data_IF_146020867302
#
_entry.id   IF_146020867302
#
_cell.length_a   1.000
_cell.length_b   1.000
_cell.length_c   1.000
_cell.angle_alpha   90.00
_cell.angle_beta   90.00
_cell.angle_gamma   90.00
#
_symmetry.space_group_name_H-M   'P 1'
#
loop_
_entity.id
_entity.type
_entity.pdbx_description
1 polymer ?
#
# COMPACT_ATOMS: atom_id res chain seq x y z
N UNK A 1 19.89 3.92 8.76
CA UNK A 1 19.33 4.41 6.97
C UNK A 1 17.80 4.79 7.17
N UNK A 2 17.64 5.56 6.30
CA UNK A 2 16.12 6.17 5.89
C UNK A 2 15.71 6.49 4.46
N UNK A 3 14.78 6.75 4.25
CA UNK A 3 14.24 6.98 2.76
C UNK A 3 14.40 9.02 3.08
N UNK A 4 15.39 9.63 2.19
CA UNK A 4 15.65 10.82 1.98
C UNK A 4 14.72 11.48 1.04
N UNK A 5 14.41 11.13 0.03
CA UNK A 5 13.62 11.77 -1.21
C UNK A 5 12.96 10.33 -1.82
N UNK A 6 11.75 10.84 -2.47
CA UNK A 6 11.33 9.78 -3.41
C UNK A 6 11.04 10.61 -4.63
N UNK A 7 11.21 10.41 -5.94
CA UNK A 7 11.15 10.41 -7.25
C UNK A 7 9.81 9.38 -7.78
N UNK A 8 8.79 10.14 -8.39
CA UNK A 8 7.87 9.61 -8.86
C UNK A 8 7.17 9.64 -10.23
N UNK A 9 7.15 8.74 -11.37
CA UNK A 9 6.98 9.30 -12.42
C UNK A 9 5.71 8.66 -13.20
N UNK A 10 4.71 9.28 -13.49
CA UNK A 10 3.85 8.51 -14.16
C UNK A 10 3.07 7.36 -13.47
N UNK A 11 2.90 6.99 -12.16
CA UNK A 11 2.42 6.33 -11.56
C UNK A 11 0.99 6.81 -10.84
N UNK A 12 -0.30 5.86 -11.52
CA UNK A 12 -0.70 5.91 -10.70
C UNK A 12 -1.89 7.52 -10.82
N UNK A 13 -1.69 8.10 -9.67
CA UNK A 13 -2.22 9.69 -9.60
C UNK A 13 -1.63 10.47 -9.60
N UNK A 14 0.03 10.08 -9.85
CA UNK A 14 1.15 11.32 -10.42
C UNK A 14 1.47 11.21 -12.02
N UNK A 15 1.28 12.44 -12.82
CA UNK A 15 1.52 12.70 -13.82
C UNK A 15 2.75 13.21 -13.76
N UNK A 16 3.86 13.08 -14.91
CA UNK A 16 4.90 13.80 -14.91
C UNK A 16 6.15 13.28 -13.86
N UNK A 17 6.96 14.27 -13.43
CA UNK A 17 7.57 14.21 -12.42
C UNK A 17 6.77 14.41 -10.91
N UNK A 18 7.41 14.29 -10.18
CA UNK A 18 6.88 14.02 -8.46
C UNK A 18 7.97 14.06 -7.74
N UNK A 19 8.52 15.03 -6.90
CA UNK A 19 9.46 14.82 -5.82
C UNK A 19 8.93 15.51 -4.69
N UNK A 20 9.80 14.39 -3.94
CA UNK A 20 9.40 14.50 -2.25
C UNK A 20 10.33 14.16 -1.00
N UNK A 21 10.79 14.89 -0.59
CA UNK A 21 11.61 14.68 0.90
C UNK A 21 10.81 14.34 1.77
N UNK A 22 11.89 13.75 2.52
CA UNK A 22 11.04 12.58 3.86
C UNK A 22 12.18 12.98 4.58
N UNK A 23 11.74 13.41 6.25
CA UNK A 23 12.72 13.16 7.37
C UNK A 23 12.85 11.96 7.86
N UNK A 24 13.63 11.51 8.36
CA UNK A 24 14.72 10.31 8.99
C UNK A 24 13.81 9.81 10.28
N UNK A 25 12.81 10.35 10.95
CA UNK A 25 11.75 10.21 12.39
C UNK A 25 10.25 9.67 11.37
N UNK A 26 9.51 10.77 12.17
CA UNK A 26 7.92 10.86 11.89
C UNK A 26 7.35 11.10 10.30
N UNK A 27 6.59 11.50 9.62
CA UNK A 27 6.37 11.44 8.28
C UNK A 27 4.63 11.38 8.15
N UNK A 28 3.77 12.93 7.97
CA UNK A 28 2.67 12.77 8.55
C UNK A 28 2.00 13.46 6.95
N UNK A 29 1.67 12.45 6.29
CA UNK A 29 1.10 12.89 5.26
C UNK A 29 -0.08 13.54 5.18
N UNK A 30 -0.52 14.29 4.51
CA UNK A 30 -2.25 14.97 4.73
C UNK A 30 -2.43 15.83 3.47
N UNK A 31 -3.44 15.73 3.44
CA UNK A 31 -4.54 16.09 1.66
C UNK A 31 -5.17 15.63 1.47
N UNK A 32 -5.83 16.45 0.24
CA UNK A 32 -7.46 16.48 0.28
C UNK A 32 -7.58 14.15 0.05
N UNK A 33 -8.62 14.44 -0.66
CA UNK A 33 -8.73 13.17 -1.22
C UNK A 33 -8.38 12.44 -2.48
N UNK A 34 -7.69 11.92 -3.15
CA UNK A 34 -7.08 11.70 -4.42
C UNK A 34 -5.81 12.51 -4.53
N UNK A 35 -5.26 13.22 -3.42
CA UNK A 35 -3.91 14.02 -3.94
C UNK A 35 -2.57 13.31 -3.90
N UNK A 36 -3.55 11.75 -3.59
CA UNK A 36 -2.08 10.52 -4.09
C UNK A 36 -1.37 10.32 -2.89
N UNK A 37 -2.15 10.45 -1.31
CA UNK A 37 -1.32 9.75 -0.56
C UNK A 37 -0.84 8.45 0.12
N UNK A 38 -1.93 7.60 -0.61
CA UNK A 38 -1.62 6.30 -1.27
C UNK A 38 -1.14 5.47 -1.73
N UNK A 39 -1.13 6.07 -3.14
CA UNK A 39 -0.17 5.86 -3.97
C UNK A 39 1.43 6.03 -3.37
N UNK A 40 1.72 7.64 -3.21
CA UNK A 40 3.19 7.63 -2.40
C UNK A 40 3.50 6.06 -1.55
N UNK A 41 2.72 5.78 -0.62
CA UNK A 41 2.89 4.75 0.57
C UNK A 41 2.94 3.68 -0.44
N UNK A 42 2.42 2.91 -1.40
CA UNK A 42 2.36 2.32 -2.37
C UNK A 42 3.30 2.27 -2.83
N UNK A 43 4.26 3.28 -3.86
CA UNK A 43 5.08 3.55 -4.94
C UNK A 43 6.24 3.18 -3.72
N UNK A 44 6.53 3.89 -2.59
CA UNK A 44 7.52 3.46 -1.50
C UNK A 44 7.68 2.09 -1.46
N UNK A 45 6.44 1.20 -1.14
CA UNK A 45 6.73 -0.55 -0.75
C UNK A 45 6.77 -1.36 -1.93
N UNK A 46 6.22 -0.47 -3.20
CA UNK A 46 6.37 -1.52 -4.24
C UNK A 46 7.79 -1.30 -4.27
N UNK A 47 8.75 -0.57 -4.55
CA UNK A 47 10.15 -0.11 -4.88
C UNK A 47 10.97 -0.75 -3.98
N UNK A 48 10.81 -1.03 -2.56
CA UNK A 48 11.45 -1.65 -1.21
C UNK A 48 11.43 -3.42 -1.88
N UNK A 49 9.75 -4.03 -1.91
CA UNK A 49 9.60 -4.91 -1.58
C UNK A 49 9.09 -5.79 -3.17
N UNK A 50 8.90 -5.09 -4.42
CA UNK A 50 8.39 -5.53 -5.38
C UNK A 50 6.74 -6.32 -5.24
N UNK A 51 6.24 -5.79 -4.15
CA UNK A 51 4.57 -6.38 -4.34
C UNK A 51 3.99 -5.09 -4.28
N UNK A 52 2.73 -5.74 -4.23
CA UNK A 52 1.63 -4.57 -4.78
C UNK A 52 0.39 -6.07 -4.57
N UNK A 53 -0.46 -5.14 -3.48
CA UNK A 53 -1.55 -6.22 -3.19
C UNK A 53 -1.40 -7.39 -2.22
N UNK A 54 -0.27 -7.65 -1.82
CA UNK A 54 0.69 -8.57 -1.48
C UNK A 54 0.76 -9.84 -2.64
N UNK A 55 1.26 -9.39 -3.70
CA UNK A 55 1.52 -10.04 -5.20
C UNK A 55 2.87 -9.54 -5.78
N UNK A 56 3.51 -10.25 -6.08
CA UNK A 56 4.74 -9.61 -6.91
C UNK A 56 4.53 -9.09 -8.45
N UNK A 57 4.43 -8.11 -8.50
CA UNK A 57 3.68 -7.09 -9.38
C UNK A 57 4.38 -7.47 -10.92
N UNK A 58 6.12 -8.03 -11.24
CA UNK A 58 6.23 -8.55 -12.33
C UNK A 58 5.30 -9.91 -12.85
N UNK A 59 4.63 -10.27 -12.21
CA UNK A 59 2.93 -11.34 -12.48
C UNK A 59 2.13 -10.55 -13.10
N UNK A 60 1.98 -9.36 -12.57
CA UNK A 60 0.68 -9.18 -12.65
C UNK A 60 0.17 -7.67 -12.62
N UNK A 61 1.61 -7.11 -13.81
CA UNK A 61 1.36 -6.04 -14.79
C UNK A 61 -0.19 -5.46 -15.49
N UNK A 62 -0.30 -4.43 -14.89
CA UNK A 62 -1.61 -3.67 -15.63
C UNK A 62 -1.19 -2.10 -16.19
N UNK A 63 -1.98 -1.58 -16.78
CA UNK A 63 -2.01 -0.69 -17.59
C UNK A 63 -2.93 0.62 -16.66
N UNK A 64 -3.53 -0.14 -15.49
CA UNK A 64 -4.16 1.12 -14.29
C UNK A 64 -2.99 1.22 -13.42
N UNK A 65 -1.74 0.70 -13.40
CA UNK A 65 -0.76 1.18 -12.67
C UNK A 65 0.20 2.63 -13.39
N UNK A 66 -0.23 2.69 -14.74
CA UNK A 66 0.54 4.09 -15.26
C UNK A 66 -0.74 4.94 -15.20
N UNK A 67 -0.72 6.41 -15.25
CA UNK A 67 -1.28 7.38 -15.31
C UNK A 67 -2.13 7.34 -16.39
N UNK A 68 -3.46 7.67 -16.16
CA UNK A 68 -4.74 7.95 -17.53
C UNK A 68 -4.45 8.52 -18.25
N UNK A 69 -3.99 9.63 -18.13
CA UNK A 69 -4.22 10.51 -19.06
C UNK A 69 -2.63 10.57 -19.89
N UNK A 70 -1.09 9.64 -19.36
CA UNK A 70 -0.42 9.30 -20.19
C UNK A 70 -0.70 8.27 -21.40
N UNK A 71 -1.51 7.40 -20.71
CA UNK A 71 -1.92 6.36 -21.72
C UNK A 71 -2.90 6.86 -22.72
N UNK A 72 -3.74 7.69 -21.91
CA UNK A 72 -4.66 8.07 -23.74
C UNK A 72 -4.11 9.08 -24.24
N UNK A 73 -2.63 9.75 -23.93
CA UNK A 73 -2.23 10.58 -24.74
C UNK A 73 -0.91 9.99 -25.77
N UNK A 74 -0.94 8.81 -25.19
CA UNK A 74 -0.19 7.61 -25.71
C UNK A 74 -1.03 7.35 -26.95
N UNK A 75 -2.13 6.49 -26.85
CA UNK A 75 -2.91 5.97 -27.78
C UNK A 75 -3.57 7.02 -28.68
N UNK A 76 -3.98 8.61 -28.58
CA UNK A 76 -4.91 9.17 -29.16
C UNK A 76 -3.55 9.94 -30.15
N UNK A 77 -1.87 9.75 -29.81
CA UNK A 77 -1.27 10.30 -30.77
C UNK A 77 -0.62 8.97 -31.52
N UNK A 78 -1.33 7.69 -31.28
CA UNK A 78 -0.89 6.53 -32.30
C UNK A 78 -2.12 6.80 -33.16
N UNK A 79 -3.37 6.50 -32.57
CA UNK A 79 -4.49 6.65 -33.40
C UNK A 79 -4.56 8.28 -34.79
N UNK A 80 -3.79 9.51 -34.27
CA UNK A 80 -3.74 10.16 -35.02
C UNK A 80 -2.08 10.23 -35.66
N UNK A 81 -1.41 8.84 -35.66
CA UNK A 81 -0.19 9.05 -36.66
C UNK A 81 0.56 9.74 -36.43
N UNK A 82 0.97 10.37 -35.14
CA UNK A 82 1.75 11.05 -34.50
C UNK A 82 3.00 10.63 -33.88
N UNK A 83 4.15 10.90 -33.32
CA UNK A 83 4.74 10.19 -33.30
C UNK A 83 4.50 10.16 -31.46
N UNK A 84 4.41 8.60 -31.00
CA UNK A 84 3.79 8.35 -29.69
C UNK A 84 4.81 7.53 -28.98
N UNK A 85 5.19 8.53 -27.86
CA UNK A 85 6.91 7.84 -27.01
C UNK A 85 5.59 7.00 -25.67
N UNK A 86 6.45 5.44 -25.70
CA UNK A 86 5.98 4.37 -25.02
C UNK A 86 6.12 4.95 -23.50
N UNK A 87 4.51 5.02 -22.48
CA UNK A 87 4.75 5.25 -21.22
C UNK A 87 5.70 4.64 -20.98
N UNK A 88 6.02 5.04 -19.29
CA UNK A 88 6.84 4.16 -18.36
C UNK A 88 6.65 4.85 -17.23
N UNK A 89 6.46 3.75 -16.41
CA UNK A 89 6.37 4.13 -14.55
C UNK A 89 8.21 4.24 -14.08
N UNK A 90 8.45 5.16 -12.98
CA UNK A 90 9.68 5.56 -12.46
C UNK A 90 9.48 5.77 -11.22
N UNK A 91 10.29 4.91 -10.13
CA UNK A 91 10.30 5.06 -8.92
C UNK A 91 11.26 5.26 -8.43
N UNK A 92 12.30 6.31 -7.83
CA UNK A 92 13.66 6.01 -7.39
C UNK A 92 13.29 6.17 -5.66
N UNK A 93 14.16 5.59 -5.01
CA UNK A 93 14.34 6.14 -3.49
C UNK A 93 15.45 5.97 -3.03
N UNK A 94 15.76 7.67 -3.14
CA UNK A 94 16.91 8.00 -2.42
C UNK A 94 17.37 7.79 -0.94
N UNK A 95 18.45 7.40 -0.39
CA UNK A 95 18.61 6.57 0.65
C UNK A 95 19.61 7.23 1.61
N UNK A 96 19.04 7.67 2.66
CA UNK A 96 20.40 8.66 3.76
C UNK A 96 20.68 8.11 4.98
N UNK A 97 21.21 8.21 5.54
CA UNK A 97 22.46 7.90 6.90
C UNK A 97 23.43 6.65 6.21
N UNK A 98 23.98 5.90 6.80
CA UNK A 98 25.00 4.74 6.55
C UNK A 98 25.30 4.34 4.78
N UNK A 99 26.84 4.20 5.27
CA UNK A 99 27.33 4.14 3.59
C UNK A 99 26.80 3.17 3.21
N UNK A 100 26.25 3.28 1.88
CA UNK A 100 25.68 1.90 1.28
C UNK A 100 26.44 2.07 -0.53
N UNK A 101 27.89 1.41 -0.22
CA UNK A 101 28.50 1.84 -1.74
C UNK A 101 27.79 1.02 -3.19
N UNK A 102 26.82 -0.23 -2.65
CA UNK A 102 26.30 -1.05 -3.56
C UNK A 102 25.11 -0.39 -4.05
N UNK A 103 24.80 0.78 -3.53
CA UNK A 103 23.88 1.43 -4.16
C UNK A 103 23.82 3.39 -4.00
N UNK A 104 25.17 3.47 -3.86
CA UNK A 104 25.80 4.86 -4.30
C UNK A 104 26.28 5.25 -6.18
N UNK A 105 25.70 6.07 -6.51
CA UNK A 105 25.92 6.29 -7.58
C UNK A 105 25.36 7.36 -8.29
N UNK A 106 25.59 8.09 -9.45
CA UNK A 106 25.15 8.73 -10.71
C UNK A 106 23.44 7.93 -11.35
N UNK A 107 23.33 6.83 -11.29
CA UNK A 107 22.33 6.65 -12.42
C UNK A 107 20.63 6.70 -11.57
N UNK A 108 20.49 7.70 -11.76
CA UNK A 108 19.15 8.32 -11.29
C UNK A 108 18.71 10.03 -12.20
N UNK A 109 17.74 10.17 -11.63
CA UNK A 109 17.02 11.25 -12.36
C UNK A 109 17.60 12.73 -12.39
N UNK A 110 17.93 12.43 -11.55
CA UNK A 110 18.83 13.92 -10.68
C UNK A 110 20.20 13.87 -11.37
N UNK A 111 21.14 12.53 -12.10
CA UNK A 111 22.01 12.32 -12.63
C UNK A 111 23.17 13.51 -11.30
N UNK A 112 22.87 12.98 -10.16
CA UNK A 112 23.82 13.26 -8.97
C UNK A 112 24.49 12.13 -8.54
N UNK A 113 25.79 11.97 -7.96
CA UNK A 113 26.19 11.26 -7.14
C UNK A 113 25.43 11.40 -5.91
N UNK A 114 24.32 9.98 -5.41
CA UNK A 114 23.68 9.89 -4.28
C UNK A 114 23.44 8.17 -4.26
N UNK A 115 23.02 7.90 -3.10
CA UNK A 115 22.83 6.42 -2.65
C UNK A 115 21.10 6.01 -3.08
N UNK A 116 21.04 5.45 -3.55
CA UNK A 116 19.28 4.79 -3.79
C UNK A 116 19.06 4.11 -5.01
N UNK A 117 18.02 3.34 -4.83
CA UNK A 117 17.36 2.94 -5.77
C UNK A 117 16.30 2.96 -6.79
N UNK A 118 16.03 2.41 -8.03
CA UNK A 118 15.32 2.62 -8.96
C UNK A 118 14.67 1.58 -9.29
N UNK A 119 13.09 1.40 -9.67
CA UNK A 119 12.00 0.71 -9.68
C UNK A 119 11.41 1.04 -11.16
N UNK A 120 11.67 0.35 -12.08
CA UNK A 120 11.26 0.98 -13.21
C UNK A 120 10.13 -0.18 -14.30
N UNK A 121 8.98 0.59 -14.60
CA UNK A 121 8.21 -0.98 -15.50
C UNK A 121 8.10 0.41 -16.90
N UNK A 122 9.50 -0.48 -17.77
CA UNK A 122 9.13 -0.07 -19.24
C UNK A 122 8.94 -0.99 -20.09
N UNK A 123 8.62 -0.47 -21.58
CA UNK A 123 8.80 -1.08 -22.52
C UNK A 123 9.82 -2.22 -22.45
N UNK A 124 10.09 -3.22 -23.04
CA UNK A 124 11.48 -4.20 -23.48
C UNK A 124 11.78 -4.37 -24.78
N UNK A 125 12.73 -3.38 -24.95
CA UNK A 125 13.36 -3.63 -26.46
C UNK A 125 13.55 -4.83 -27.22
N UNK A 126 13.45 -5.81 -26.88
CA UNK A 126 13.53 -7.22 -27.33
C UNK A 126 12.18 -7.46 -28.11
N UNK A 127 10.77 -6.67 -27.85
CA UNK A 127 9.48 -7.09 -28.00
C UNK A 127 9.15 -5.49 -29.79
N UNK A 128 10.31 -5.05 -29.81
CA UNK A 128 10.23 -3.89 -31.06
C UNK A 128 9.49 -4.11 -32.39
N UNK A 129 10.08 -5.09 -32.84
CA UNK A 129 9.41 -5.67 -34.10
C UNK A 129 8.31 -5.69 -33.60
N UNK A 130 7.96 -6.71 -33.17
CA UNK A 130 6.28 -7.06 -32.83
C UNK A 130 5.23 -5.88 -32.41
N UNK A 131 5.70 -4.90 -31.83
CA UNK A 131 4.97 -3.85 -31.43
C UNK A 131 4.78 -2.84 -32.64
N UNK A 132 5.97 -3.06 -33.40
CA UNK A 132 6.05 -1.91 -34.75
C UNK A 132 5.34 -2.80 -35.35
N UNK A 133 4.57 -3.64 -35.44
CA UNK A 133 3.37 -4.35 -35.82
C UNK A 133 2.51 -4.62 -35.53
N UNK A 134 1.97 -4.29 -34.60
CA UNK A 134 0.85 -4.01 -33.73
C UNK A 134 0.45 -2.75 -33.48
N UNK A 135 1.20 -1.50 -33.43
CA UNK A 135 0.34 -0.07 -33.99
C UNK A 135 -0.10 0.12 -35.37
N UNK A 136 0.43 -0.97 -36.38
CA UNK A 136 -0.41 -0.61 -37.55
C UNK A 136 -1.75 -0.95 -37.57
N UNK A 137 -2.21 -1.24 -36.30
CA UNK A 137 -3.74 -1.95 -35.97
C UNK A 137 -4.38 -0.81 -35.26
N UNK A 138 -5.19 -1.05 -35.21
CA UNK A 138 -6.44 0.12 -33.91
C UNK A 138 -5.87 -0.65 -32.90
N UNK A 139 -4.99 -0.02 -32.35
CA UNK A 139 -4.55 0.04 -30.93
C UNK A 139 -5.65 0.83 -29.98
N UNK A 140 -6.65 0.16 -28.54
CA UNK A 140 -7.13 0.68 -28.15
C UNK A 140 -6.97 0.58 -26.50
N UNK A 141 -5.48 0.04 -26.15
CA UNK A 141 -5.40 -0.53 -24.78
C UNK A 141 -3.67 -0.27 -25.03
N UNK A 142 -3.06 0.13 -23.61
CA UNK A 142 -1.20 -0.16 -23.55
C UNK A 142 -1.21 -0.97 -23.83
N UNK A 143 -0.18 -1.76 -24.64
CA UNK A 143 -0.13 -3.28 -24.80
C UNK A 143 1.00 -3.78 -23.88
N UNK A 144 0.58 -4.07 -22.83
CA UNK A 144 1.20 -4.43 -21.24
C UNK A 144 2.41 -5.28 -21.54
N UNK A 145 1.76 -6.45 -21.99
CA UNK A 145 2.68 -7.82 -22.04
C UNK A 145 4.05 -7.47 -22.77
N UNK A 146 4.36 -5.95 -23.10
CA UNK A 146 5.73 -6.24 -23.62
C UNK A 146 6.40 -5.61 -23.10
N UNK A 147 6.29 -4.99 -21.40
CA UNK A 147 6.81 -4.04 -20.63
C UNK A 147 7.08 -5.32 -19.86
N UNK A 148 8.44 -4.83 -18.85
CA UNK A 148 9.29 -5.79 -17.58
C UNK A 148 9.42 -4.23 -16.63
N UNK A 149 9.62 -5.09 -15.90
CA UNK A 149 9.88 -4.42 -14.88
C UNK A 149 12.02 -4.52 -14.46
N UNK A 150 12.23 -3.61 -14.62
CA UNK A 150 13.83 -2.87 -14.18
C UNK A 150 14.38 -2.53 -12.73
N UNK A 151 14.62 -3.18 -11.92
CA UNK A 151 15.06 -2.79 -10.32
C UNK A 151 16.54 -3.00 -10.37
N UNK A 152 16.87 -1.42 -10.23
CA UNK A 152 18.87 -1.31 -9.90
C UNK A 152 19.26 -0.76 -9.14
N UNK A 153 20.47 -0.22 -8.59
CA UNK A 153 20.88 0.20 -7.72
C UNK A 153 21.19 2.21 -8.43
N UNK A 154 21.38 2.65 -7.70
CA UNK A 154 22.10 4.11 -8.87
C UNK A 154 23.82 4.25 -8.61
N UNK A 155 24.33 2.55 -8.04
CA UNK A 155 25.80 2.18 -8.91
C UNK A 155 25.88 1.68 -10.42
N UNK A 156 24.59 1.59 -10.92
CA UNK A 156 24.48 0.96 -12.15
C UNK A 156 25.23 -0.68 -12.23
N UNK A 157 24.99 -1.42 -11.27
CA UNK A 157 25.40 -2.88 -11.15
C UNK A 157 24.41 -3.77 -10.80
N UNK A 158 24.08 -4.05 -12.44
CA UNK A 158 22.77 -5.23 -12.56
C UNK A 158 21.34 -4.92 -11.90
N UNK A 159 20.74 -5.78 -11.75
CA UNK A 159 19.58 -5.89 -11.52
C UNK A 159 19.68 -6.12 -10.12
N UNK A 160 19.22 -5.63 -9.36
CA UNK A 160 18.94 -5.68 -7.83
C UNK A 160 17.43 -7.00 -7.20
N UNK A 161 17.50 -7.12 -6.12
CA UNK A 161 16.01 -8.06 -5.77
C UNK A 161 15.91 -7.62 -3.79
N UNK A 162 14.69 -7.26 -3.82
CA UNK A 162 14.45 -6.83 -2.53
C UNK A 162 15.27 -7.26 -1.76
N UNK A 163 15.94 -8.74 -1.88
CA UNK A 163 16.73 -9.33 -0.36
C UNK A 163 18.49 -8.63 -0.60
N UNK A 164 18.74 -7.80 -1.79
CA UNK A 164 19.66 -7.00 -1.41
C UNK A 164 19.31 -5.75 -0.87
N UNK A 165 18.00 -5.01 -0.75
CA UNK A 165 17.90 -3.82 -0.81
C UNK A 165 18.14 -3.46 0.85
N UNK A 166 18.83 -2.86 1.51
CA UNK A 166 19.32 -2.32 2.76
C UNK A 166 18.09 -2.45 3.84
N UNK A 167 17.27 -1.10 3.05
CA UNK A 167 15.95 -0.98 3.73
C UNK A 167 15.19 -1.86 3.72
N UNK A 168 13.99 -2.22 5.03
CA UNK A 168 13.13 -3.21 4.84
C UNK A 168 11.67 -2.37 5.09
N UNK A 169 10.78 -2.42 4.58
CA UNK A 169 9.67 -1.55 4.86
C UNK A 169 8.43 -2.63 5.49
N UNK A 170 7.83 -2.22 6.26
CA UNK A 170 6.34 -2.90 6.90
C UNK A 170 5.06 -1.77 6.47
N UNK A 171 4.43 -2.48 5.83
CA UNK A 171 2.98 -1.87 5.03
C UNK A 171 1.95 -2.69 6.29
N UNK A 172 1.36 -1.42 6.67
CA UNK A 172 0.03 -1.45 7.69
C UNK A 172 -1.29 -1.11 7.16
N UNK A 173 -1.87 -1.93 6.86
CA UNK A 173 -3.13 -1.34 6.11
C UNK A 173 -4.55 -1.54 6.56
N UNK A 174 -4.81 -0.77 8.43
CA UNK A 174 -5.91 -1.38 9.03
C UNK A 174 -7.06 -1.05 8.05
N UNK A 175 -7.60 -0.41 6.81
CA UNK A 175 -8.66 -0.21 6.08
C UNK A 175 -8.90 -1.29 5.33
N UNK A 176 -8.09 -2.18 5.37
CA UNK A 176 -8.03 -3.28 3.89
C UNK A 176 -9.39 -3.87 4.92
N UNK A 177 -10.50 -4.31 3.98
CA UNK A 177 -11.59 -5.47 4.42
C UNK A 177 -11.35 -6.58 3.46
N UNK A 178 -10.73 -7.03 2.97
CA UNK A 178 -10.80 -8.37 1.39
C UNK A 178 -10.80 -9.11 2.86
N UNK A 179 -11.77 -10.02 2.71
CA UNK A 179 -12.65 -11.40 3.23
C UNK A 179 -11.75 -12.39 1.96
N UNK A 180 -11.88 -13.34 2.52
CA UNK A 180 -11.69 -14.70 1.32
C UNK A 180 -12.49 -16.01 2.37
N UNK A 181 -13.39 -16.93 1.95
CA UNK A 181 -14.17 -17.52 2.53
C UNK A 181 -14.58 -17.25 4.31
N UNK A 182 -14.66 -16.20 4.56
CA UNK A 182 -15.08 -15.42 5.89
C UNK A 182 -14.26 -15.10 6.45
N UNK A 183 -12.72 -15.48 6.37
CA UNK A 183 -11.46 -14.90 6.85
C UNK A 183 -10.92 -13.57 6.53
N UNK A 184 -10.38 -12.78 7.46
CA UNK A 184 -9.82 -11.48 6.50
C UNK A 184 -8.34 -12.04 5.95
N UNK A 185 -7.88 -11.73 4.98
CA UNK A 185 -6.89 -12.16 4.81
C UNK A 185 -5.97 -11.64 4.55
N UNK A 186 -5.55 -9.99 5.34
CA UNK A 186 -5.02 -9.22 6.11
C UNK A 186 -4.11 -9.94 7.82
N UNK A 187 -5.14 -10.32 8.32
CA UNK A 187 -4.30 -11.16 9.83
C UNK A 187 -4.36 -12.44 9.01
N UNK A 188 -5.08 -13.23 8.46
CA UNK A 188 -4.61 -14.61 7.78
C UNK A 188 -2.74 -14.24 7.62
N UNK A 189 -2.90 -13.62 6.97
CA UNK A 189 -1.42 -13.58 6.19
C UNK A 189 -0.50 -13.52 7.69
N UNK A 190 -1.00 -12.14 8.38
CA UNK A 190 0.24 -12.03 9.63
C UNK A 190 0.07 -12.82 10.47
N UNK A 191 -0.98 -13.63 10.93
CA UNK A 191 -0.95 -15.63 11.80
C UNK A 191 0.07 -15.63 10.78
N UNK A 192 0.16 -16.42 9.69
CA UNK A 192 0.88 -17.52 8.92
C UNK A 192 2.43 -17.34 9.55
N UNK A 193 2.49 -15.66 8.98
CA UNK A 193 4.25 -14.90 9.20
C UNK A 193 4.49 -14.76 10.43
N UNK A 194 3.66 -15.31 11.56
CA UNK A 194 4.09 -15.67 13.08
C UNK A 194 4.57 -16.63 12.89
N UNK A 195 4.21 -17.95 12.39
CA UNK A 195 4.23 -19.63 12.48
C UNK A 195 5.25 -19.58 12.18
N UNK A 196 6.68 -20.61 13.37
CA UNK A 196 7.77 -21.37 12.56
C UNK A 196 7.73 -22.23 11.99
N UNK A 197 8.42 -22.81 11.25
CA UNK A 197 8.54 -23.56 9.83
C UNK A 197 7.84 -25.24 10.26
N UNK A 198 8.46 -25.66 11.37
CA UNK A 198 7.85 -26.78 12.42
C UNK A 198 5.96 -26.72 12.76
N UNK A 199 5.52 -25.54 12.81
CA UNK A 199 4.41 -25.54 13.82
C UNK A 199 3.40 -25.45 12.19
N UNK A 200 3.87 -24.80 10.59
CA UNK A 200 3.16 -25.01 9.55
C UNK A 200 3.08 -26.60 9.05
N UNK A 201 4.22 -26.89 9.62
CA UNK A 201 4.06 -28.93 9.01
C UNK A 201 2.83 -29.30 10.12
N UNK A 202 2.96 -28.97 11.44
CA UNK A 202 2.15 -29.68 12.46
C UNK A 202 0.68 -29.05 11.83
N UNK A 203 0.19 -27.79 11.69
CA UNK A 203 -0.88 -27.64 11.41
C UNK A 203 -1.54 -28.07 10.03
N UNK A 204 -0.54 -28.80 8.80
CA UNK A 204 -0.69 -28.87 8.14
C UNK A 204 -1.32 -30.79 8.13
N UNK A 205 -0.52 -31.00 8.54
CA UNK A 205 -0.77 -32.66 9.07
C UNK A 205 -1.89 -32.28 9.74
N UNK A 206 -2.41 -31.83 10.97
CA UNK A 206 -3.92 -31.51 11.38
C UNK A 206 -4.83 -31.39 10.33
N UNK A 207 -4.78 -30.51 9.50
CA UNK A 207 -5.97 -30.84 8.59
C UNK A 207 -6.31 -31.75 7.60
N UNK A 208 -4.63 -32.27 7.59
CA UNK A 208 -4.94 -33.31 6.46
C UNK A 208 -5.70 -34.54 6.90
N UNK A 209 -5.37 -34.51 8.44
CA UNK A 209 -5.88 -36.49 9.36
C UNK A 209 -7.32 -35.66 9.43
N UNK A 210 -7.91 -34.12 9.30
CA UNK A 210 -9.19 -33.93 9.72
C UNK A 210 -9.96 -34.50 8.11
N UNK A 211 -9.20 -33.88 6.97
CA UNK A 211 -9.53 -34.53 5.59
C UNK A 211 -9.71 -36.28 5.94
N UNK A 212 -8.97 -36.62 5.74
CA UNK A 212 -8.74 -37.99 6.12
C UNK A 212 -10.19 -38.65 6.81
N UNK A 213 -10.11 -37.98 7.89
CA UNK A 213 -11.13 -38.11 9.07
C UNK A 213 -12.72 -38.43 8.60
N UNK A 214 -13.04 -36.87 8.03
CA UNK A 214 -13.92 -36.68 7.03
C UNK A 214 -14.01 -37.44 5.73
N UNK A 215 -13.39 -37.69 5.01
CA UNK A 215 -13.87 -39.12 3.91
C UNK A 215 -14.10 -40.12 4.18
N UNK A 216 -13.45 -40.49 5.92
CA UNK A 216 -13.75 -41.85 6.31
C UNK A 216 -15.09 -42.15 6.61
N UNK A 217 -16.03 -41.16 6.80
CA UNK A 217 -17.39 -41.25 7.82
C UNK A 217 -18.24 -41.77 6.94
N UNK A 218 -19.18 -42.26 7.59
CA UNK A 218 -20.40 -43.47 7.15
C UNK A 218 -21.10 -42.40 5.74
N UNK A 219 -21.16 -41.22 6.16
CA UNK A 219 -22.44 -40.88 5.59
C UNK A 219 -21.62 -40.39 4.21
N UNK A 220 -20.62 -39.72 3.92
CA UNK A 220 -20.12 -39.70 2.62
C UNK A 220 -19.66 -40.48 1.80
N UNK A 221 -19.38 -41.74 2.71
CA UNK A 221 -19.19 -43.14 1.97
C UNK A 221 -20.75 -43.57 1.80
N UNK A 222 -22.21 -43.39 1.92
CA UNK A 222 -23.21 -43.80 1.52
C UNK A 222 -23.81 -42.63 0.46
N UNK A 223 -23.29 -41.35 0.56
CA UNK A 223 -23.25 -40.40 -0.58
C UNK A 223 -22.69 -40.81 -1.65
N UNK A 224 -21.42 -41.73 -1.46
CA UNK A 224 -20.97 -41.97 -2.84
C UNK A 224 -21.01 -43.40 -3.64
N UNK A 225 -21.55 -43.95 -2.68
CA UNK A 225 -22.44 -45.07 -3.12
C UNK A 225 -23.83 -45.16 -3.65
N UNK A 226 -24.64 -44.00 -3.25
CA UNK A 226 -25.80 -43.59 -4.11
C UNK A 226 -25.19 -42.85 -5.47
N UNK A 227 -23.84 -42.18 -5.69
CA UNK A 227 -23.49 -41.39 -6.75
C UNK A 227 -23.08 -42.63 -7.60
N UNK A 228 -22.20 -43.21 -7.64
CA UNK A 228 -21.87 -44.51 -8.34
C UNK A 228 -23.11 -45.56 -8.99
N UNK A 229 -24.41 -45.54 -7.99
CA UNK A 229 -25.47 -45.98 -8.69
C UNK A 229 -26.03 -45.17 -9.68
N UNK A 230 -26.03 -43.85 -9.65
CA UNK A 230 -26.89 -42.71 -10.25
C UNK A 230 -25.79 -42.15 -12.13
N UNK A 231 -24.40 -42.41 -11.41
CA UNK A 231 -23.72 -42.30 -13.24
C UNK A 231 -22.90 -42.99 -13.96
N UNK A 232 -25.09 -43.63 -14.71
CA UNK A 232 -24.83 -44.18 -15.57
C UNK A 232 -24.29 -43.63 -17.10
N UNK A 233 -23.49 -42.46 -17.12
CA UNK A 233 -23.61 -41.49 -18.07
C UNK A 233 -21.94 -41.66 -18.39
N UNK A 234 -20.99 -42.36 -17.88
CA UNK A 234 -19.59 -42.73 -18.38
C UNK A 234 -19.32 -43.72 -17.33
N UNK A 235 -18.22 -44.85 -18.10
CA UNK A 235 -17.54 -45.73 -17.56
C UNK A 235 -16.68 -45.63 -16.27
N UNK A 236 -16.56 -44.37 -15.76
CA UNK A 236 -15.96 -43.84 -14.68
C UNK A 236 -16.63 -43.61 -13.67
N UNK A 237 -16.25 -43.69 -12.37
CA UNK A 237 -16.96 -43.54 -11.01
C UNK A 237 -17.13 -42.23 -10.55
N UNK A 238 -17.99 -41.56 -10.47
CA UNK A 238 -18.01 -40.69 -9.61
C UNK A 238 -18.13 -40.10 -8.34
N UNK A 239 -17.47 -39.46 -7.79
CA UNK A 239 -17.19 -39.92 -5.84
C UNK A 239 -16.91 -38.30 -5.56
N UNK A 240 -17.35 -37.88 -4.75
CA UNK A 240 -17.25 -36.69 -3.80
C UNK A 240 -16.32 -36.94 -2.56
N UNK A 241 -15.29 -36.34 -3.09
CA UNK A 241 -14.03 -35.69 -2.13
C UNK A 241 -13.50 -34.58 -1.50
N UNK A 242 -12.55 -34.90 -0.65
CA UNK A 242 -12.10 -33.23 -0.22
C UNK A 242 -10.87 -33.14 -1.53
N UNK A 243 -10.75 -31.85 -1.63
CA UNK A 243 -9.12 -31.32 -2.54
C UNK A 243 -8.18 -31.75 -1.79
N UNK A 244 -7.07 -32.82 -2.13
CA UNK A 244 -6.27 -32.43 -1.32
C UNK A 244 -5.01 -32.19 -2.40
N UNK A 245 -5.31 -31.30 -3.32
CA UNK A 245 -4.64 -30.76 -4.12
C UNK A 245 -3.33 -29.51 -3.51
N UNK A 246 -3.81 -29.13 -2.74
CA UNK A 246 -2.76 -27.93 -2.14
C UNK A 246 -2.37 -27.98 -0.66
N UNK A 247 -1.04 -27.56 -0.68
CA UNK A 247 0.11 -27.97 0.45
C UNK A 247 -0.61 -26.73 1.54
N UNK A 248 -1.15 -26.20 1.21
CA UNK A 248 -2.01 -24.95 2.32
C UNK A 248 -3.33 -24.96 2.46
N UNK A 249 -3.79 -25.86 1.84
CA UNK A 249 -5.48 -25.99 1.61
C UNK A 249 -6.11 -24.96 3.29
N UNK A 250 -5.39 -25.56 4.78
CA UNK A 250 -5.81 -24.86 5.43
C UNK A 250 -6.00 -23.53 5.94
N UNK A 251 -4.99 -22.73 5.28
CA UNK A 251 -5.04 -21.21 4.89
C UNK A 251 -6.52 -20.65 4.86
N UNK A 252 -7.16 -21.06 3.77
CA UNK A 252 -8.36 -20.79 3.49
C UNK A 252 -9.49 -20.78 4.30
N UNK A 253 -9.22 -22.03 5.11
CA UNK A 253 -10.06 -22.72 6.00
C UNK A 253 -10.29 -22.49 7.27
N UNK A 254 -8.82 -21.44 8.08
CA UNK A 254 -9.00 -21.39 9.49
C UNK A 254 -9.77 -19.86 9.18
N UNK A 255 -10.29 -19.48 10.41
CA UNK A 255 -10.95 -18.54 11.10
C UNK A 255 -10.69 -17.86 12.30
N UNK A 256 -9.81 -16.49 11.77
CA UNK A 256 -9.55 -16.18 13.35
C UNK A 256 -10.49 -15.57 14.33
N UNK A 257 -10.40 -15.61 15.47
CA UNK A 257 -11.27 -15.48 16.52
C UNK A 257 -10.70 -14.75 17.46
N UNK A 258 -12.07 -13.11 17.71
CA UNK A 258 -11.18 -12.61 18.93
C UNK A 258 -12.22 -12.64 19.91
N UNK A 259 -11.83 -13.42 21.30
CA UNK A 259 -12.45 -13.73 22.56
C UNK A 259 -13.94 -14.42 21.70
N UNK A 260 -13.84 -15.81 21.25
CA UNK A 260 -15.04 -16.61 20.44
C UNK A 260 -15.95 -16.27 19.38
N UNK A 261 -15.36 -14.72 19.50
CA UNK A 261 -16.43 -14.23 18.25
C UNK A 261 -15.67 -14.05 16.84
N UNK A 262 -15.84 -14.72 15.99
CA UNK A 262 -15.74 -14.59 14.53
C UNK A 262 -14.97 -13.26 14.18
N UNK A 263 -14.00 -12.94 14.16
CA UNK A 263 -13.20 -11.45 13.70
C UNK A 263 -13.89 -10.94 12.43
N UNK A 264 -14.91 -11.45 11.65
CA UNK A 264 -15.45 -10.45 10.53
C UNK A 264 -16.53 -9.99 10.93
N UNK A 265 -17.14 -10.40 12.53
CA UNK A 265 -18.36 -9.85 12.96
C UNK A 265 -18.04 -9.04 14.18
N UNK A 266 -16.62 -8.71 14.86
CA UNK A 266 -16.48 -7.80 15.18
C UNK A 266 -16.53 -6.46 14.99
N UNK A 267 -16.59 -4.98 15.87
CA UNK A 267 -16.81 -4.09 15.23
C UNK A 267 -15.65 -3.38 14.64
N UNK A 268 -15.57 -2.34 12.98
CA UNK A 268 -14.31 -2.40 12.26
C UNK A 268 -13.33 -1.31 13.35
N UNK A 269 -13.63 -0.61 14.21
CA UNK A 269 -12.86 -0.08 15.14
C UNK A 269 -12.00 -0.89 15.79
N UNK A 270 -12.28 -1.99 16.23
CA UNK A 270 -11.51 -2.87 17.36
C UNK A 270 -11.03 -4.16 16.17
N UNK A 271 -11.41 -4.21 14.55
CA UNK A 271 -10.56 -4.95 13.64
C UNK A 271 -9.32 -3.99 13.43
N UNK A 272 -9.59 -2.93 13.41
CA UNK A 272 -8.19 -1.55 13.13
C UNK A 272 -7.19 -1.65 14.23
N UNK A 273 -7.71 -1.86 15.64
CA UNK A 273 -6.59 -1.72 16.37
C UNK A 273 -6.12 -2.88 16.73
N UNK A 274 -6.47 -4.12 16.40
CA UNK A 274 -6.36 -5.64 16.48
C UNK A 274 -5.41 -5.60 15.34
N UNK A 275 -5.82 -5.52 14.09
CA UNK A 275 -4.50 -5.23 12.76
C UNK A 275 -3.51 -4.45 13.27
N UNK A 276 -3.79 -3.48 13.70
CA UNK A 276 -2.18 -2.64 13.33
C UNK A 276 -1.55 -3.07 15.26
N UNK A 277 -2.04 -3.79 15.93
CA UNK A 277 -1.04 -4.21 16.80
C UNK A 277 -0.71 -5.45 16.62
N UNK A 278 -1.20 -6.52 15.90
CA UNK A 278 -1.03 -7.61 15.44
C UNK A 278 0.61 -7.00 14.43
N UNK A 279 0.13 -6.53 13.40
CA UNK A 279 0.87 -6.27 12.54
C UNK A 279 2.48 -5.44 13.11
N UNK A 280 2.50 -4.55 14.13
CA UNK A 280 3.27 -3.77 14.73
C UNK A 280 4.19 -4.93 15.82
N UNK A 281 3.01 -5.44 16.66
CA UNK A 281 4.07 -6.98 16.94
C UNK A 281 4.97 -7.85 16.15
N UNK A 282 4.34 -8.09 14.79
CA UNK A 282 5.33 -9.05 14.26
C UNK A 282 6.17 -8.98 13.67
N UNK A 283 7.06 -10.02 13.39
CA UNK A 283 8.59 -10.08 13.38
C UNK A 283 9.04 -8.87 12.07
N UNK A 284 8.20 -9.02 11.06
CA UNK A 284 8.93 -7.94 9.52
C UNK A 284 8.83 -6.98 10.11
N UNK A 285 7.40 -6.35 10.96
CA UNK A 285 7.97 -5.15 11.81
C UNK A 285 8.57 -4.52 12.69
N UNK A 286 9.25 -5.53 13.48
CA UNK A 286 10.34 -5.31 14.57
C UNK A 286 11.48 -5.10 13.48
N UNK A 287 11.79 -6.14 12.52
CA UNK A 287 13.15 -6.09 11.44
C UNK A 287 12.79 -4.80 10.31
N UNK A 288 11.67 -4.24 10.17
CA UNK A 288 11.59 -3.32 9.30
C UNK A 288 12.62 -2.07 9.38
N UNK A 289 13.17 -1.17 9.07
CA UNK A 289 13.61 -0.37 8.92
C UNK A 289 12.71 0.96 8.87
N UNK A 290 11.38 0.80 7.96
CA UNK A 290 10.84 1.84 7.50
C UNK A 290 9.22 1.24 8.19
N UNK A 291 8.75 1.82 8.51
CA UNK A 291 6.81 1.42 8.90
C UNK A 291 5.82 2.40 7.95
N UNK A 292 4.99 1.73 7.19
CA UNK A 292 4.17 2.78 6.47
C UNK A 292 2.55 1.95 6.83
N UNK A 293 1.87 3.41 7.09
CA UNK A 293 0.44 3.25 7.65
C UNK A 293 -0.57 4.20 6.82
N UNK A 294 -1.45 3.38 6.32
CA UNK A 294 -2.84 4.18 5.70
C UNK A 294 -3.81 3.91 6.87
N UNK A 295 -4.43 5.42 7.09
CA UNK A 295 -5.09 5.96 7.67
C UNK A 295 -5.80 5.07 8.96
N UNK A 296 -4.71 4.88 9.52
CA UNK A 296 -4.99 4.19 10.77
C UNK A 296 -5.97 4.66 12.20
N UNK A 297 -6.30 5.63 12.34
CA UNK A 297 -7.59 6.43 12.36
C UNK A 297 -8.49 5.97 12.08
N UNK A 298 -9.34 4.97 10.92
CA UNK A 298 -10.14 4.68 10.36
C UNK A 298 -11.63 3.87 11.46
N UNK A 299 -12.62 4.03 11.35
CA UNK A 299 -13.20 3.72 12.66
C UNK A 299 -12.96 4.01 14.15
N UNK A 300 -11.65 4.46 14.59
CA UNK A 300 -11.57 4.41 16.04
C UNK A 300 -12.53 5.62 16.56
N UNK A 301 -12.81 5.30 17.57
CA UNK A 301 -12.92 6.75 18.91
C UNK A 301 -11.87 6.83 19.19
N UNK A 302 -11.73 8.07 19.75
CA UNK A 302 -10.63 9.35 20.32
C UNK A 302 -10.06 8.31 21.30
N UNK A 303 -10.71 7.51 22.16
CA UNK A 303 -9.45 7.11 23.40
C UNK A 303 -8.61 5.99 22.64
N UNK A 304 -9.37 4.92 21.67
CA UNK A 304 -8.54 3.80 21.24
C UNK A 304 -7.59 4.62 19.86
N UNK A 305 -7.95 5.84 19.45
CA UNK A 305 -7.02 6.47 18.86
C UNK A 305 -5.53 6.64 19.34
N UNK A 306 -5.92 7.22 20.95
CA UNK A 306 -4.75 7.70 21.99
C UNK A 306 -4.08 6.36 22.10
N UNK A 307 -5.08 5.50 22.31
CA UNK A 307 -4.12 4.09 22.50
C UNK A 307 -2.86 4.09 21.62
N UNK A 308 -3.78 3.52 20.17
CA UNK A 308 -2.80 3.13 18.75
C UNK A 308 -1.53 3.90 18.91
N UNK A 309 -1.70 5.92 18.85
CA UNK A 309 -0.59 6.62 18.63
C UNK A 309 -0.14 6.06 19.84
N UNK A 310 0.05 6.19 21.13
CA UNK A 310 0.84 5.42 21.92
C UNK A 310 2.14 4.00 21.41
N UNK A 311 1.12 3.45 21.35
CA UNK A 311 2.06 2.36 20.43
C UNK A 311 2.73 1.93 19.67
N UNK A 312 1.81 3.52 18.57
CA UNK A 312 3.11 3.51 17.18
C UNK A 312 4.34 4.40 17.89
N UNK A 313 4.61 5.17 18.87
CA UNK A 313 5.41 6.09 19.14
C UNK A 313 6.44 5.18 20.56
N UNK A 314 5.74 4.18 20.57
CA UNK A 314 6.73 2.97 21.53
C UNK A 314 7.32 2.18 20.72
N UNK A 315 6.70 1.65 19.46
CA UNK A 315 7.27 0.45 18.82
C UNK A 315 8.31 1.35 17.67
N UNK A 316 8.07 2.24 17.34
CA UNK A 316 8.36 2.95 16.64
C UNK A 316 10.21 4.04 16.68
N UNK A 317 10.45 3.86 18.07
CA UNK A 317 11.36 4.73 18.36
C UNK A 317 13.06 5.04 17.39
N UNK A 318 13.60 4.27 16.53
CA UNK A 318 14.51 4.10 16.02
C UNK A 318 14.03 3.81 14.21
N UNK A 319 12.77 4.30 14.24
CA UNK A 319 12.11 3.96 12.71
C UNK A 319 11.60 5.02 11.90
N UNK A 320 12.16 4.88 11.08
CA UNK A 320 11.19 6.11 10.01
C UNK A 320 10.06 5.62 10.02
N UNK A 321 9.26 6.40 9.97
CA UNK A 321 7.66 6.17 9.94
C UNK A 321 6.84 7.35 9.16
N UNK A 322 6.14 6.69 8.10
CA UNK A 322 5.65 7.42 6.67
C UNK A 322 3.73 7.29 7.06
N UNK A 323 3.07 7.73 7.56
CA UNK A 323 2.03 7.65 8.06
C UNK A 323 0.89 8.90 7.09
N UNK A 324 -0.30 8.11 6.04
CA UNK A 324 -1.40 9.01 5.62
C UNK A 324 -2.64 9.03 6.49
N UNK A 325 -2.96 10.55 6.78
CA UNK A 325 -4.29 10.43 7.81
C UNK A 325 -5.07 11.78 6.82
N UNK A 326 -6.47 11.79 7.60
CA UNK A 326 -7.48 12.74 7.11
C UNK A 326 -7.51 13.18 8.86
N UNK A 327 -7.32 13.31 10.16
CA UNK A 327 -6.93 13.29 10.94
C UNK A 327 -6.10 14.28 11.84
N UNK A 328 -6.70 15.72 12.23
CA UNK A 328 -6.66 16.51 12.63
C UNK A 328 -5.92 16.29 13.87
N UNK A 329 -6.47 15.30 14.56
CA UNK A 329 -5.76 14.69 16.19
C UNK A 329 -4.48 14.04 15.63
N UNK A 330 -4.31 13.26 14.86
CA UNK A 330 -3.32 12.20 14.93
C UNK A 330 -2.10 12.94 14.14
N UNK A 331 -2.31 14.08 13.01
CA UNK A 331 -1.43 15.16 12.76
C UNK A 331 -0.78 15.91 14.50
N UNK A 332 -1.83 16.06 15.31
CA UNK A 332 -1.57 17.00 16.41
C UNK A 332 -0.60 16.27 17.35
N UNK A 333 -1.32 14.80 17.44
CA UNK A 333 -0.52 14.35 18.46
C UNK A 333 0.78 13.44 17.67
N UNK A 334 1.13 13.38 16.59
CA UNK A 334 2.43 12.91 16.49
C UNK A 334 3.83 14.12 15.78
N UNK A 335 3.14 15.26 15.92
CA UNK A 335 4.09 16.28 15.79
C UNK A 335 3.42 17.08 14.48
N UNK A 336 3.29 18.38 14.82
CA UNK A 336 2.95 19.22 13.23
C UNK A 336 4.45 19.77 12.33
N UNK A 337 5.28 19.14 13.61
CA UNK A 337 6.63 19.54 12.19
C UNK A 337 7.18 18.51 11.47
N UNK A 338 6.22 17.05 11.29
CA UNK A 338 6.44 15.86 10.74
C UNK A 338 5.60 16.13 9.55
N UNK A 339 4.36 17.11 9.59
CA UNK A 339 3.45 16.98 8.53
C UNK A 339 4.05 17.84 7.35
N UNK A 340 3.56 17.00 5.84
CA UNK A 340 3.84 17.26 4.99
C UNK A 340 2.34 17.13 3.69
N UNK A 341 1.90 18.25 3.70
CA UNK A 341 0.43 19.00 3.19
C UNK A 341 0.89 18.46 1.53
N UNK A 342 0.30 16.79 0.57
CA UNK A 342 -0.04 17.23 -0.59
C UNK A 342 -1.03 17.68 -1.16
N UNK A 343 -0.60 19.04 -2.19
CA UNK A 343 -1.78 19.44 -2.76
C UNK A 343 -1.43 20.21 -3.99
N UNK A 344 -2.29 19.66 -5.23
CA UNK A 344 -2.20 19.85 -6.81
C UNK A 344 -0.76 19.12 -7.12
N UNK A 345 -0.43 17.98 -6.48
CA UNK A 345 1.02 17.10 -7.03
C UNK A 345 2.13 18.55 -5.98
N UNK A 346 2.41 18.97 -5.43
CA UNK A 346 2.86 20.32 -4.64
C UNK A 346 3.02 19.70 -3.13
N UNK A 347 3.82 19.78 -2.25
CA UNK A 347 4.58 19.32 -1.11
C UNK A 347 4.92 20.77 -0.56
N UNK A 348 4.00 20.83 0.43
CA UNK A 348 4.17 22.13 1.42
C UNK A 348 4.47 21.64 3.00
N UNK A 349 5.55 21.84 3.65
CA UNK A 349 5.95 21.50 4.67
C UNK A 349 5.68 22.48 5.51
N UNK A 350 5.09 22.52 6.98
CA UNK A 350 4.88 23.31 7.94
C UNK A 350 5.71 24.38 8.24
N UNK A 351 7.32 23.81 8.57
CA UNK A 351 8.50 24.51 8.26
C UNK A 351 8.95 25.09 7.43
N UNK A 352 8.49 25.05 6.33
CA UNK A 352 8.30 26.65 4.92
C UNK A 352 7.86 27.77 5.76
N UNK A 353 6.88 28.03 6.40
CA UNK A 353 6.22 29.50 6.82
C UNK A 353 6.82 29.75 7.79
N UNK A 354 6.45 30.98 8.18
CA UNK A 354 7.12 31.86 8.76
C UNK A 354 7.24 31.52 10.55
N UNK A 355 8.02 31.64 11.35
CA UNK A 355 7.74 30.97 12.74
C UNK A 355 6.93 31.39 13.58
N UNK A 356 6.59 32.26 13.70
CA UNK A 356 4.98 33.02 13.81
C UNK A 356 3.61 32.74 13.11
N UNK A 357 3.91 31.83 12.27
CA UNK A 357 3.00 30.99 11.74
C UNK A 357 2.73 29.48 12.29
N UNK A 358 3.84 29.17 12.69
CA UNK A 358 4.35 27.59 12.56
C UNK A 358 3.40 27.48 14.42
N UNK A 359 4.00 28.65 15.15
CA UNK A 359 3.97 29.35 16.56
C UNK A 359 1.91 28.89 16.66
N UNK A 360 1.30 29.84 15.73
CA UNK A 360 -0.03 30.09 15.67
C UNK A 360 -0.51 28.67 15.44
N UNK A 361 -0.20 27.42 14.66
CA UNK A 361 -0.60 26.41 14.32
C UNK A 361 -0.42 25.55 15.49
N UNK A 362 0.76 25.68 16.06
CA UNK A 362 0.86 24.63 17.34
C UNK A 362 -0.24 24.77 18.53
N UNK A 363 -0.23 25.86 18.63
CA UNK A 363 -1.44 26.66 19.44
C UNK A 363 -2.91 26.68 19.53
N UNK A 364 -2.96 26.48 18.15
CA UNK A 364 -4.55 25.96 17.59
C UNK A 364 -4.56 24.41 18.46
N UNK A 365 -5.88 24.38 19.00
CA UNK A 365 -6.83 23.69 19.72
C UNK A 365 -7.24 22.95 18.37
N UNK A 366 -6.28 21.21 18.52
CA UNK A 366 -5.74 20.36 17.13
C UNK A 366 -7.04 19.75 16.26
N UNK A 367 -8.36 20.22 16.65
CA UNK A 367 -9.59 20.08 15.06
C UNK A 367 -9.47 21.10 13.99
N UNK A 368 -8.74 22.05 14.57
CA UNK A 368 -8.82 23.31 13.23
C UNK A 368 -7.60 23.12 12.71
N UNK A 369 -6.30 22.57 12.49
CA UNK A 369 -5.26 22.90 12.29
C UNK A 369 -5.44 22.62 10.93
N UNK A 370 -6.00 20.71 10.50
CA UNK A 370 -6.07 20.57 9.11
C UNK A 370 -7.44 20.95 8.36
N UNK A 371 -8.10 21.28 9.17
CA UNK A 371 -9.29 21.94 8.36
C UNK A 371 -8.87 23.77 7.75
N UNK A 372 -8.20 24.67 8.37
CA UNK A 372 -7.27 25.47 8.23
C UNK A 372 -6.68 25.46 6.71
N UNK A 373 -6.04 23.82 6.87
CA UNK A 373 -4.77 23.90 5.83
C UNK A 373 -5.34 23.24 4.34
N UNK A 374 -6.36 22.76 4.89
CA UNK A 374 -7.44 22.17 3.45
C UNK A 374 -8.27 22.92 2.52
N UNK A 375 -8.68 23.88 3.59
CA UNK A 375 -9.38 25.01 3.02
C UNK A 375 -9.30 25.39 1.97
N UNK A 376 -10.11 25.52 1.12
CA UNK A 376 -9.77 26.59 -0.31
C UNK A 376 -10.07 28.08 0.29
N UNK A 377 -11.10 28.07 1.21
CA UNK A 377 -11.93 29.07 1.06
C UNK A 377 -11.79 29.50 3.02
N UNK A 378 -11.76 30.43 3.74
CA UNK A 378 -11.62 30.21 5.68
C UNK A 378 -12.43 31.80 5.37
N UNK A 379 -13.54 31.87 6.39
CA UNK A 379 -14.48 33.00 6.45
C UNK A 379 -14.36 33.27 8.40
N UNK A 380 -13.10 34.36 8.52
CA UNK A 380 -12.90 34.74 10.05
C UNK A 380 -14.12 35.36 10.50
N UNK A 381 -14.91 34.64 12.14
CA UNK A 381 -16.12 35.53 12.00
C UNK A 381 -15.40 35.82 13.87
N UNK A 382 -15.50 36.78 14.91
CA UNK A 382 -15.52 37.37 15.68
C UNK A 382 -16.17 36.82 16.64
N UNK A 383 -17.84 36.35 16.04
CA UNK A 383 -18.56 35.72 17.09
C UNK A 383 -19.34 34.71 15.87
N UNK A 384 -19.79 33.24 17.47
CA UNK A 384 -21.06 33.17 16.05
C UNK A 384 -22.40 33.25 15.88
N UNK A 385 -22.37 34.38 16.40
CA UNK A 385 -23.63 35.17 15.36
C UNK A 385 -23.77 36.01 14.67
N UNK A 386 -22.26 35.99 14.01
CA UNK A 386 -22.10 36.47 12.91
C UNK A 386 -21.75 35.13 11.43
N UNK A 387 -21.99 34.31 12.26
CA UNK A 387 -22.72 32.95 11.27
C UNK A 387 -23.64 32.56 10.82
N UNK A 388 -25.07 32.91 11.97
CA UNK A 388 -26.78 32.84 11.97
C UNK A 388 -26.87 33.96 11.00
N UNK A 389 -26.84 35.00 10.82
CA UNK A 389 -27.08 35.78 9.69
C UNK A 389 -26.12 36.73 8.80
N UNK A 390 -25.56 35.80 7.84
CA UNK A 390 -24.93 36.17 6.87
C UNK A 390 -25.63 37.27 5.71
N UNK A 391 -26.90 37.67 5.73
CA UNK A 391 -27.78 38.10 4.84
C UNK A 391 -27.96 39.42 4.92
N UNK A 392 -28.18 39.96 6.06
CA UNK A 392 -28.64 41.14 6.85
C UNK A 392 -28.13 42.40 6.93
N UNK A 393 -26.04 42.19 6.64
CA UNK A 393 -25.06 42.88 6.42
C UNK A 393 -24.70 43.71 5.25
N UNK A 394 -25.05 42.55 3.65
CA UNK A 394 -24.51 43.40 2.52
C UNK A 394 -25.62 44.47 1.81
N UNK A 395 -26.34 44.90 2.51
CA UNK A 395 -27.43 45.96 2.03
C UNK A 395 -27.24 47.65 2.60
N UNK A 396 -25.73 47.61 3.55
CA UNK A 396 -26.03 49.20 3.53
C UNK A 396 -24.43 49.76 2.34
#
# INVERSE_FOLDING_TARGET
>A
MYIKSVHIENYKSYKGCFDISLNDGINILVGNNEAGKSTLIEAIHLALTGILNGRYLKNELSQYLFNNDIVNEYLDNLKNGRPASLPHILIELYIGGDDCPLFCGNANSHREDDCGLSYKITFDERYRDVYEELIKQDVKTLPIEYYDVVWTSFARDGSITSRNIPLKSALIDSSNTRYQNGSDVYISRIVKECLEPKEIVDITQAYRKMQEVFMGEESIGNINTRLKGASRISNKDVELSVDLSSKNAWENCLMTYLDKIPFNYIGKGEQCIVKTKLALAHKKAKEASIILMEEPENHLSYSKLNELIAAIKEHCKEKQIIISTHSSFVANKLGLKSLILLHDRKTLRLHDLSPSTIDYFEKLSGYDTLRLLLCQKAILVLSLIHISEPTRHAQI
#
